data_IF_832947366725
#
_entry.id   IF_832947366725
#
_cell.length_a   1.000
_cell.length_b   1.000
_cell.length_c   1.000
_cell.angle_alpha   90.00
_cell.angle_beta   90.00
_cell.angle_gamma   90.00
#
_symmetry.space_group_name_H-M   'P 1'
#
loop_
_entity.id
_entity.type
_entity.pdbx_description
1 polymer ?
#
# COMPACT_ATOMS: atom_id res chain seq x y z
N UNK A 1 -56.22 -7.67 31.21
CA UNK A 1 -55.19 -7.58 32.38
C UNK A 1 -54.15 -7.09 31.83
N UNK A 2 -53.42 -5.69 32.45
CA UNK A 2 -52.15 -4.80 32.31
C UNK A 2 -51.29 -5.62 33.12
N UNK A 3 -50.07 -6.46 32.71
CA UNK A 3 -49.19 -6.23 33.73
C UNK A 3 -48.11 -5.04 34.00
N UNK A 4 -48.13 -4.58 34.95
CA UNK A 4 -47.56 -3.61 35.19
C UNK A 4 -46.00 -3.36 35.00
N UNK A 5 -45.44 -3.04 33.99
CA UNK A 5 -44.22 -2.44 33.26
C UNK A 5 -43.24 -2.05 35.10
N UNK A 6 -42.50 -3.22 34.95
CA UNK A 6 -41.72 -3.18 36.33
C UNK A 6 -40.25 -2.18 36.24
N UNK A 7 -40.54 -0.43 36.42
CA UNK A 7 -39.98 0.72 36.35
C UNK A 7 -38.80 0.56 36.90
N UNK A 8 -37.86 -0.66 37.47
CA UNK A 8 -36.45 -0.88 38.18
C UNK A 8 -35.76 -1.43 36.78
N UNK A 9 -36.82 -2.56 36.51
CA UNK A 9 -35.70 -2.66 34.82
C UNK A 9 -35.76 -2.12 33.71
N UNK A 10 -36.47 -1.19 33.61
CA UNK A 10 -36.40 0.15 32.77
C UNK A 10 -35.25 1.07 33.03
N UNK A 11 -35.04 1.34 34.27
CA UNK A 11 -34.00 2.15 34.91
C UNK A 11 -32.82 1.21 34.53
N UNK A 12 -32.56 -0.10 34.99
CA UNK A 12 -31.28 -0.58 34.42
C UNK A 12 -31.15 -0.67 33.30
N UNK A 13 -31.57 -1.04 32.07
CA UNK A 13 -31.28 -0.93 30.47
C UNK A 13 -31.58 0.80 30.16
N UNK A 14 -31.66 1.97 30.84
CA UNK A 14 -31.52 3.11 30.72
C UNK A 14 -29.90 3.59 31.44
N UNK A 15 -29.51 2.72 31.74
CA UNK A 15 -27.73 3.06 32.71
C UNK A 15 -26.92 3.53 31.60
N UNK A 16 -26.71 4.72 31.45
CA UNK A 16 -25.49 4.87 30.23
C UNK A 16 -24.66 4.13 29.94
N UNK A 17 -24.65 3.34 29.25
CA UNK A 17 -23.61 2.56 28.69
C UNK A 17 -22.54 3.23 28.87
N UNK A 18 -21.60 3.23 29.47
CA UNK A 18 -19.98 3.62 29.51
C UNK A 18 -19.69 3.40 27.90
N UNK A 19 -19.42 3.81 27.09
CA UNK A 19 -18.79 3.82 26.26
C UNK A 19 -17.09 4.03 26.60
N UNK A 20 -16.94 2.77 26.61
CA UNK A 20 -15.29 2.61 26.99
C UNK A 20 -15.00 3.18 25.82
N UNK A 21 -13.74 4.47 26.00
CA UNK A 21 -13.30 4.41 24.72
C UNK A 21 -12.78 3.46 23.35
N UNK A 22 -13.28 2.50 22.62
CA UNK A 22 -13.00 2.11 21.79
C UNK A 22 -11.83 2.37 20.88
N UNK A 23 -10.42 2.32 20.98
CA UNK A 23 -9.32 2.81 21.11
C UNK A 23 -9.57 2.73 19.62
N UNK A 24 -9.54 4.05 18.80
CA UNK A 24 -10.06 4.21 17.55
C UNK A 24 -9.10 3.01 16.34
N UNK A 25 -10.10 2.60 15.80
CA UNK A 25 -9.62 1.31 15.00
C UNK A 25 -9.05 2.12 14.27
N UNK A 26 -7.71 2.61 13.79
CA UNK A 26 -7.14 3.35 12.93
C UNK A 26 -6.40 2.23 11.70
N UNK A 27 -7.07 2.62 10.44
CA UNK A 27 -7.08 1.62 9.56
C UNK A 27 -5.26 1.52 9.11
N UNK A 28 -4.38 0.39 8.79
CA UNK A 28 -3.30 0.49 8.47
C UNK A 28 -3.14 1.22 7.12
N UNK A 29 -1.85 2.30 7.21
CA UNK A 29 -1.71 3.07 6.59
C UNK A 29 -0.18 2.83 5.48
N UNK A 30 -0.17 2.75 4.54
CA UNK A 30 1.15 2.80 4.00
C UNK A 30 2.13 3.53 4.21
N UNK A 31 3.10 2.86 4.86
CA UNK A 31 4.08 4.00 5.14
C UNK A 31 4.64 5.16 3.86
N UNK A 32 4.70 5.90 4.10
CA UNK A 32 5.44 7.37 3.17
C UNK A 32 6.72 7.13 2.42
N UNK A 33 7.30 6.26 3.00
CA UNK A 33 8.47 6.01 2.38
C UNK A 33 8.25 4.85 1.77
N UNK A 34 7.35 4.03 1.70
CA UNK A 34 7.58 2.68 0.89
C UNK A 34 6.97 3.04 -0.26
N UNK A 35 7.99 2.61 -1.17
CA UNK A 35 7.95 3.20 -2.92
C UNK A 35 7.26 2.00 -3.79
N UNK A 36 6.66 2.94 -4.13
CA UNK A 36 5.82 2.33 -5.11
C UNK A 36 6.35 1.18 -6.70
N UNK A 37 5.90 0.26 -6.55
CA UNK A 37 6.66 -1.29 -7.45
C UNK A 37 5.59 -1.09 -8.88
N UNK A 38 3.98 -1.45 -8.61
CA UNK A 38 3.41 -1.00 -9.34
C UNK A 38 2.25 -1.13 -9.12
N UNK A 39 0.67 -0.04 -9.91
CA UNK A 39 -0.31 -0.42 -9.56
C UNK A 39 -1.12 -0.95 -10.55
N UNK A 40 -2.35 -1.15 -9.71
CA UNK A 40 -3.60 -2.51 -10.74
C UNK A 40 -3.28 -3.78 -10.60
N UNK A 41 -2.30 -4.00 -9.68
CA UNK A 41 -2.59 -5.32 -9.60
C UNK A 41 -3.49 -6.05 -9.54
N UNK A 42 -4.32 -7.16 -10.28
CA UNK A 42 -5.33 -7.83 -9.90
C UNK A 42 -4.99 -9.16 -9.56
N UNK A 43 -5.84 -8.89 -7.74
CA UNK A 43 -5.83 -9.95 -7.22
C UNK A 43 -7.17 -10.23 -6.28
N UNK A 44 -7.30 -12.06 -6.81
CA UNK A 44 -9.02 -12.24 -6.18
C UNK A 44 -10.15 -11.17 -6.50
N UNK A 45 -10.27 -10.73 -7.81
CA UNK A 45 -10.71 -9.70 -8.62
C UNK A 45 -11.00 -8.34 -7.79
N UNK A 46 -9.79 -8.23 -7.23
CA UNK A 46 -9.41 -6.77 -6.60
C UNK A 46 -8.05 -6.03 -6.69
N UNK A 47 -8.24 -5.00 -7.30
CA UNK A 47 -7.60 -4.18 -7.89
C UNK A 47 -5.99 -3.46 -6.79
N UNK A 48 -5.21 -3.87 -6.60
CA UNK A 48 -4.64 -3.56 -5.71
C UNK A 48 -3.13 -3.01 -6.13
N UNK A 49 -2.85 -2.00 -5.40
CA UNK A 49 -0.75 -0.98 -5.67
C UNK A 49 -0.52 -1.76 -4.89
N UNK A 50 1.09 -2.42 -5.56
CA UNK A 50 2.34 -3.08 -4.79
C UNK A 50 3.03 -2.16 -4.42
N UNK A 51 3.73 -2.22 -2.88
CA UNK A 51 4.83 -1.27 -2.47
C UNK A 51 5.91 -2.24 -1.76
N UNK A 52 7.07 -1.54 -2.36
CA UNK A 52 8.37 -2.64 -1.54
C UNK A 52 9.15 -2.01 -2.02
N UNK A 53 10.77 -3.08 -2.18
CA UNK A 53 11.68 -2.52 -2.33
C UNK A 53 12.45 -3.68 -3.59
N UNK A 54 13.13 -2.95 -4.28
CA UNK A 54 14.31 -3.61 -5.08
C UNK A 54 15.59 -3.62 -4.70
N UNK A 55 16.03 -5.02 -4.45
CA UNK A 55 17.40 -5.20 -3.71
C UNK A 55 18.20 -6.37 -5.30
N UNK A 56 19.15 -7.29 -4.44
CA UNK A 56 20.05 -7.42 -5.30
C UNK A 56 19.54 -8.54 -5.41
N UNK A 57 18.25 -9.41 -5.14
CA UNK A 57 17.68 -10.77 -5.26
C UNK A 57 16.31 -10.41 -6.04
N UNK A 58 15.85 -9.41 -5.89
CA UNK A 58 14.41 -8.90 -7.30
C UNK A 58 13.85 -7.98 -6.28
N UNK A 59 12.57 -8.14 -6.50
CA UNK A 59 11.69 -7.10 -5.97
C UNK A 59 10.91 -7.79 -4.70
N UNK A 60 10.97 -7.22 -3.70
CA UNK A 60 10.32 -7.65 -2.48
C UNK A 60 8.57 -6.86 -2.36
N UNK A 61 7.79 -7.67 -2.25
CA UNK A 61 6.78 -6.50 -2.14
C UNK A 61 6.10 -6.74 -0.71
N UNK A 62 6.54 -5.59 -0.20
CA UNK A 62 6.34 -5.19 1.56
C UNK A 62 4.74 -4.57 2.04
N UNK A 63 3.97 -4.06 0.89
CA UNK A 63 2.97 -3.55 1.21
C UNK A 63 2.13 -3.59 0.66
N UNK A 64 0.86 -3.52 0.40
CA UNK A 64 -0.06 -4.02 -0.58
C UNK A 64 -1.33 -2.99 -0.97
N UNK A 65 -1.55 -1.65 -1.21
CA UNK A 65 -2.38 -1.04 -1.13
C UNK A 65 -3.76 -1.38 -1.37
N UNK A 66 -4.93 -1.11 -0.81
CA UNK A 66 -6.29 -0.94 -1.42
C UNK A 66 -7.15 0.34 -1.78
N UNK A 67 -7.36 1.00 -3.17
CA UNK A 67 -7.71 2.42 -2.66
C UNK A 67 -8.20 2.09 -2.46
N UNK A 68 -9.19 3.19 -1.20
CA UNK A 68 -10.66 3.40 -0.76
C UNK A 68 -11.07 4.69 -1.11
N UNK A 69 -12.29 5.04 -1.40
CA UNK A 69 -12.47 6.60 -1.61
C UNK A 69 -12.00 7.68 -1.42
N UNK A 70 -11.18 7.94 -0.23
CA UNK A 70 -10.48 8.73 0.25
C UNK A 70 -8.80 8.61 0.71
N UNK A 71 -8.61 7.36 0.92
CA UNK A 71 -7.13 6.94 1.43
C UNK A 71 -7.31 5.71 1.15
N UNK A 72 -5.69 5.22 0.91
CA UNK A 72 -4.79 3.82 0.61
C UNK A 72 -4.77 3.40 1.92
N UNK A 73 -5.68 1.85 2.18
CA UNK A 73 -5.24 1.31 3.19
C UNK A 73 -3.75 0.25 2.89
N UNK A 74 -3.23 -0.10 3.80
CA UNK A 74 -1.77 -0.81 3.93
C UNK A 74 -3.17 -2.33 3.77
N UNK A 75 -3.17 -3.49 3.37
CA UNK A 75 -3.58 -4.74 2.89
C UNK A 75 -2.67 -5.62 3.02
N UNK A 76 -1.08 -5.40 3.24
CA UNK A 76 -0.63 -6.63 3.44
C UNK A 76 -0.01 -7.35 4.51
N UNK A 77 -0.41 -6.60 5.86
CA UNK A 77 -0.54 -7.35 7.11
C UNK A 77 -1.52 -8.47 6.91
N UNK A 78 -2.65 -8.30 6.38
CA UNK A 78 -3.92 -9.58 6.64
C UNK A 78 -3.59 -10.72 5.03
N UNK A 79 -2.48 -10.15 4.43
CA UNK A 79 -1.97 -11.08 3.48
C UNK A 79 -1.26 -12.12 4.06
N UNK A 80 -1.46 -13.46 3.72
CA UNK A 80 -0.37 -14.37 4.10
C UNK A 80 1.04 -14.27 3.41
N UNK A 81 1.70 -14.73 3.70
CA UNK A 81 3.51 -14.86 3.32
C UNK A 81 3.50 -14.89 1.86
N UNK A 82 3.13 -16.13 1.77
CA UNK A 82 2.76 -16.73 0.48
C UNK A 82 2.37 -16.22 -0.77
N UNK A 83 1.19 -15.47 -0.43
CA UNK A 83 0.93 -14.08 -1.44
C UNK A 83 1.64 -13.04 -2.11
N UNK A 84 2.29 -12.54 -0.74
CA UNK A 84 3.04 -11.86 -0.78
C UNK A 84 4.29 -12.08 -1.70
N UNK A 85 4.83 -13.29 -1.53
CA UNK A 85 5.96 -14.12 -2.45
C UNK A 85 5.30 -14.37 -3.66
N UNK A 86 3.99 -14.85 -3.96
CA UNK A 86 3.91 -14.77 -5.42
C UNK A 86 3.61 -13.17 -6.00
N UNK A 87 3.48 -12.63 -5.12
CA UNK A 87 3.62 -10.80 -6.05
C UNK A 87 4.65 -10.38 -6.89
N UNK A 88 5.81 -10.48 -5.71
CA UNK A 88 7.01 -10.57 -5.76
C UNK A 88 7.87 -11.28 -6.63
N UNK A 89 7.19 -12.34 -6.66
CA UNK A 89 7.80 -13.30 -7.88
C UNK A 89 7.05 -12.86 -9.61
N UNK A 90 6.20 -12.45 -9.48
CA UNK A 90 5.34 -11.37 -10.34
C UNK A 90 6.03 -10.40 -10.75
N UNK A 91 6.47 -9.76 -9.98
CA UNK A 91 7.26 -8.59 -10.09
C UNK A 91 8.40 -8.62 -11.11
N UNK A 92 8.97 -9.44 -10.50
CA UNK A 92 10.62 -10.13 -10.81
C UNK A 92 10.48 -10.11 -12.17
N UNK A 93 9.29 -10.94 -12.83
CA UNK A 93 8.97 -11.61 -14.03
C UNK A 93 8.46 -10.44 -15.12
N UNK A 94 7.89 -9.21 -14.74
CA UNK A 94 7.32 -8.32 -15.44
C UNK A 94 7.55 -7.24 -15.03
N UNK A 95 8.46 -6.51 -14.41
CA UNK A 95 9.14 -5.26 -14.26
C UNK A 95 10.56 -5.51 -14.41
N UNK A 96 11.30 -4.25 -15.20
CA UNK A 96 12.70 -4.35 -15.59
C UNK A 96 13.39 -4.44 -14.26
N UNK A 97 14.94 -5.64 -14.43
CA UNK A 97 15.63 -5.54 -13.44
C UNK A 97 16.32 -4.47 -12.84
N UNK A 98 16.98 -4.19 -11.91
CA UNK A 98 17.83 -3.21 -11.31
C UNK A 98 19.04 -3.11 -12.18
N UNK A 99 19.29 -4.07 -12.97
CA UNK A 99 20.16 -3.70 -14.17
C UNK A 99 19.77 -3.01 -14.95
N UNK A 100 18.86 -3.58 -15.71
CA UNK A 100 18.50 -2.63 -17.19
C UNK A 100 17.61 -1.16 -16.39
N UNK A 101 17.22 -0.95 -15.03
CA UNK A 101 16.91 0.32 -14.50
C UNK A 101 18.42 1.15 -14.87
N UNK A 102 19.29 0.34 -14.44
CA UNK A 102 20.59 1.16 -14.00
C UNK A 102 21.01 1.57 -15.80
N UNK A 103 20.84 0.69 -16.35
CA UNK A 103 21.30 0.92 -17.79
C UNK A 103 20.33 1.87 -18.96
N UNK A 104 19.16 1.88 -18.00
CA UNK A 104 18.50 3.35 -18.85
C UNK A 104 18.91 4.19 -17.66
N UNK A 105 19.24 4.33 -16.92
CA UNK A 105 19.55 5.67 -16.13
C UNK A 105 21.01 6.14 -16.60
N UNK A 106 22.12 5.22 -17.05
CA UNK A 106 22.82 5.96 -17.50
C UNK A 106 23.41 5.96 -18.87
N UNK A 107 22.20 6.11 -19.59
CA UNK A 107 21.42 6.22 -21.06
C UNK A 107 21.07 7.25 -21.35
N UNK A 108 20.25 7.67 -19.98
CA UNK A 108 19.26 9.50 -19.63
C UNK A 108 20.37 9.99 -19.26
N UNK A 109 21.45 9.70 -18.57
CA UNK A 109 22.75 10.64 -17.92
C UNK A 109 23.52 10.74 -19.10
N UNK A 110 23.42 9.95 -20.19
CA UNK A 110 24.84 10.29 -21.42
C UNK A 110 23.63 11.28 -22.38
N UNK A 111 22.73 10.85 -22.69
CA UNK A 111 21.52 12.07 -23.50
C UNK A 111 21.54 13.14 -22.92
N UNK A 112 21.48 13.14 -21.27
CA UNK A 112 21.31 14.23 -20.89
C UNK A 112 22.50 15.18 -20.93
N UNK A 113 23.54 15.18 -20.86
CA UNK A 113 25.06 15.82 -21.07
C UNK A 113 25.21 15.76 -22.72
N UNK A 114 24.36 15.24 -23.30
CA UNK A 114 24.92 15.05 -24.97
C UNK A 114 24.34 16.42 -25.41
N UNK A 115 23.28 16.54 -24.55
CA UNK A 115 22.02 17.85 -24.82
C UNK A 115 22.70 18.89 -24.17
N UNK A 116 23.13 18.93 -22.89
CA UNK A 116 24.29 20.17 -21.96
C UNK A 116 24.72 20.49 -23.18
N UNK A 117 26.13 19.45 -23.90
CA UNK A 117 27.23 19.95 -24.27
C UNK A 117 26.96 20.49 -25.82
N UNK A 118 25.85 20.30 -26.39
CA UNK A 118 25.31 20.87 -27.89
C UNK A 118 24.29 22.08 -27.41
N UNK A 119 24.18 22.81 -26.19
CA UNK A 119 23.62 23.51 -25.32
C UNK A 119 24.73 25.04 -25.04
N UNK A 120 25.52 24.62 -24.54
CA UNK A 120 26.26 24.84 -23.87
C UNK A 120 28.11 25.31 -24.06
N UNK A 121 28.27 24.35 -25.50
CA UNK A 121 29.71 24.64 -26.39
C UNK A 121 29.42 26.61 -26.63
N UNK A 122 30.12 27.41 -26.11
CA UNK A 122 30.95 28.65 -26.96
C UNK A 122 31.10 28.67 -27.79
N UNK A 123 31.15 29.74 -28.73
CA UNK A 123 31.31 29.75 -30.43
C UNK A 123 33.14 30.05 -30.27
#
# INVERSE_FOLDING_TARGET
MNAPINFALLQAAAAPVAVTPTTAISQPLIPADARPLHSGYEHDGLLVDLYGVLDAHGYEVKHVGLHLSVDMTDIGAWLKREVLLQMSDWCDDHLPSAHDLRLVSIDEARIERHEWERNFEPP
#
